data_IF_056357010039
#
_entry.id   IF_056357010039
#
_cell.length_a   1.000
_cell.length_b   1.000
_cell.length_c   1.000
_cell.angle_alpha   90.00
_cell.angle_beta   90.00
_cell.angle_gamma   90.00
#
_symmetry.space_group_name_H-M   'P 1'
#
loop_
_entity.id
_entity.type
_entity.pdbx_description
1 polymer ?
#
# COMPACT_ATOMS: atom_id res chain seq x y z
N UNK A 1 -26.84 2.36 -6.34
CA UNK A 1 -26.49 3.44 -5.64
C UNK A 1 -24.81 4.13 -5.43
N UNK A 2 -25.14 5.28 -5.77
CA UNK A 2 -23.60 5.91 -5.76
C UNK A 2 -23.38 6.24 -4.14
N UNK A 3 -22.08 6.17 -3.69
CA UNK A 3 -21.19 6.41 -2.26
C UNK A 3 -21.34 7.79 -2.13
N UNK A 4 -21.49 8.85 -1.61
CA UNK A 4 -21.47 10.37 -1.23
C UNK A 4 -19.14 10.23 -1.22
N UNK A 5 -19.26 10.97 -1.94
CA UNK A 5 -17.52 11.76 -1.79
C UNK A 5 -17.36 11.51 -0.23
N UNK A 6 -17.80 12.02 0.39
CA UNK A 6 -17.59 12.25 1.78
C UNK A 6 -17.22 11.13 2.67
N UNK A 7 -17.57 10.00 2.13
CA UNK A 7 -17.34 8.66 2.70
C UNK A 7 -15.84 8.18 2.30
N UNK A 8 -15.09 8.60 1.26
CA UNK A 8 -13.89 8.20 0.41
C UNK A 8 -12.35 8.29 1.88
N UNK A 9 -12.02 8.91 2.10
CA UNK A 9 -11.32 9.03 3.18
C UNK A 9 -11.31 7.78 4.71
N UNK A 10 -12.93 7.90 4.82
CA UNK A 10 -13.05 6.37 5.82
C UNK A 10 -12.94 5.27 4.96
N UNK A 11 -13.21 5.19 4.11
CA UNK A 11 -12.68 3.76 3.33
C UNK A 11 -11.28 3.50 3.04
N UNK A 12 -10.30 4.78 2.73
CA UNK A 12 -8.96 4.65 2.75
C UNK A 12 -7.99 4.44 3.99
N UNK A 13 -9.23 4.82 5.39
CA UNK A 13 -8.13 4.14 6.48
C UNK A 13 -8.59 3.42 6.84
N UNK A 14 -9.92 2.55 6.64
CA UNK A 14 -10.25 1.28 6.88
C UNK A 14 -9.58 0.15 5.88
N UNK A 15 -9.30 0.47 4.91
CA UNK A 15 -8.10 -0.36 4.52
C UNK A 15 -7.10 -0.28 4.45
N UNK A 16 -6.30 0.83 4.91
CA UNK A 16 -4.95 1.09 5.62
C UNK A 16 -4.89 -0.11 6.88
N UNK A 17 -5.98 0.51 7.81
CA UNK A 17 -6.14 -0.26 8.93
C UNK A 17 -6.22 -1.87 9.04
N UNK A 18 -6.52 -2.15 7.90
CA UNK A 18 -6.83 -3.90 7.76
C UNK A 18 -5.39 -4.10 7.34
N UNK A 19 -4.63 -3.53 6.26
CA UNK A 19 -3.45 -4.34 5.92
C UNK A 19 -2.26 -3.99 7.24
N UNK A 20 -2.65 -3.03 8.01
CA UNK A 20 -1.65 -2.81 8.86
C UNK A 20 -1.78 -3.94 10.01
N UNK A 21 -3.08 -4.62 10.10
CA UNK A 21 -3.63 -5.42 10.60
C UNK A 21 -3.01 -6.89 10.30
N UNK A 22 -2.85 -7.27 8.67
CA UNK A 22 -2.62 -8.45 7.88
C UNK A 22 -3.90 -8.73 7.14
N UNK A 23 -4.31 -8.07 6.99
CA UNK A 23 -5.85 -8.42 6.27
C UNK A 23 -5.41 -8.15 4.60
N UNK A 24 -5.73 -8.47 3.50
CA UNK A 24 -5.27 -8.35 2.29
C UNK A 24 -6.12 -8.00 1.72
N UNK A 25 -7.39 -8.28 1.26
CA UNK A 25 -8.52 -7.75 0.33
C UNK A 25 -9.59 -7.46 0.79
N UNK A 26 -10.56 -6.95 -0.18
CA UNK A 26 -11.67 -6.69 0.36
C UNK A 26 -12.78 -6.95 1.11
N UNK A 27 -12.42 -8.48 1.25
CA UNK A 27 -13.57 -8.84 2.01
C UNK A 27 -12.64 -8.75 3.53
N UNK A 28 -11.45 -8.92 3.77
CA UNK A 28 -11.02 -8.20 4.92
C UNK A 28 -11.54 -6.87 5.33
N UNK A 29 -11.25 -5.97 4.60
CA UNK A 29 -11.82 -4.41 4.39
C UNK A 29 -13.44 -4.64 5.22
N UNK A 30 -14.23 -5.26 4.26
CA UNK A 30 -15.78 -5.56 4.76
C UNK A 30 -15.46 -5.72 6.19
N UNK A 31 -14.96 -7.13 6.55
CA UNK A 31 -14.58 -7.82 7.85
C UNK A 31 -14.33 -7.04 8.68
N UNK A 32 -13.36 -6.21 8.76
CA UNK A 32 -12.77 -5.12 9.78
C UNK A 32 -13.79 -4.12 9.89
N UNK A 33 -14.31 -3.57 9.12
CA UNK A 33 -15.18 -2.42 9.51
C UNK A 33 -16.22 -3.25 9.93
N UNK A 34 -16.75 -4.28 9.94
CA UNK A 34 -17.59 -4.84 10.78
C UNK A 34 -17.38 -5.24 12.02
N UNK A 35 -16.39 -5.89 12.76
CA UNK A 35 -15.50 -6.14 13.84
C UNK A 35 -15.02 -5.35 14.57
N UNK A 36 -14.92 -4.59 14.09
CA UNK A 36 -13.77 -2.87 14.76
C UNK A 36 -14.12 -1.53 14.00
N UNK A 37 -14.77 -1.47 13.36
CA UNK A 37 -15.52 -0.48 12.78
C UNK A 37 -15.95 0.33 13.65
N UNK A 38 -16.42 -0.13 15.38
CA UNK A 38 -17.36 0.37 16.54
C UNK A 38 -15.97 1.05 17.30
N UNK A 39 -14.95 0.19 17.27
CA UNK A 39 -13.70 0.22 18.17
C UNK A 39 -13.10 1.70 17.84
N UNK A 40 -13.88 1.99 16.54
CA UNK A 40 -12.75 3.12 16.03
C UNK A 40 -13.87 4.48 15.63
N UNK A 41 -14.88 4.14 16.71
CA UNK A 41 -15.94 5.54 17.00
C UNK A 41 -15.02 6.63 17.66
N UNK A 42 -14.74 7.37 16.39
CA UNK A 42 -14.41 8.91 17.39
C UNK A 42 -13.72 9.72 15.66
N UNK A 43 -12.86 8.41 14.82
CA UNK A 43 -12.20 8.37 13.74
C UNK A 43 -13.16 7.86 12.60
N UNK A 44 -14.00 7.18 13.08
CA UNK A 44 -14.57 6.85 11.52
C UNK A 44 -16.43 6.82 11.74
N UNK A 45 -17.21 7.40 11.20
CA UNK A 45 -18.25 7.33 11.32
C UNK A 45 -18.97 6.50 9.92
N UNK A 46 -19.46 5.46 10.56
CA UNK A 46 -20.47 4.84 9.70
C UNK A 46 -22.26 4.81 9.54
N UNK A 47 -22.54 5.63 9.19
CA UNK A 47 -23.72 5.87 9.03
C UNK A 47 -24.70 4.73 8.85
N UNK A 48 -24.31 3.90 7.90
CA UNK A 48 -25.06 2.73 7.02
C UNK A 48 -24.15 1.48 7.41
N UNK A 49 -22.97 1.64 8.34
CA UNK A 49 -22.75 0.30 8.89
C UNK A 49 -21.56 0.26 7.99
N UNK A 50 -20.50 -1.55 7.92
CA UNK A 50 -19.45 -1.22 7.25
C UNK A 50 -19.68 -1.49 5.78
N UNK A 51 -19.24 -1.19 4.93
CA UNK A 51 -19.24 -0.79 3.18
C UNK A 51 -18.62 -2.31 3.09
N UNK A 52 -19.78 -2.82 1.79
CA UNK A 52 -19.59 -3.77 0.96
C UNK A 52 -17.98 -4.35 0.31
N UNK A 53 -17.34 -5.44 0.58
CA UNK A 53 -16.39 -5.51 -0.48
C UNK A 53 -16.45 -4.85 -2.03
N UNK A 54 -18.18 -5.31 -2.76
CA UNK A 54 -17.90 -4.63 -4.14
C UNK A 54 -17.93 -2.65 -3.92
N UNK A 55 -18.06 -2.24 -2.87
CA UNK A 55 -18.28 -0.80 -2.10
C UNK A 55 -16.58 -0.06 -2.18
N UNK A 56 -15.86 -0.95 -2.02
CA UNK A 56 -14.39 -1.17 -1.76
C UNK A 56 -13.80 -0.93 -3.04
N UNK A 57 -14.55 -2.11 -3.80
CA UNK A 57 -13.64 -1.97 -5.26
C UNK A 57 -14.18 -1.00 -6.25
N UNK A 58 -15.05 -0.57 -6.05
CA UNK A 58 -15.57 0.25 -6.80
C UNK A 58 -14.96 1.77 -6.61
N UNK A 59 -14.98 2.03 -5.29
CA UNK A 59 -13.75 3.42 -4.64
C UNK A 59 -12.41 3.08 -4.91
N UNK A 60 -11.58 2.10 -4.75
CA UNK A 60 -10.23 1.75 -5.34
C UNK A 60 -10.23 1.80 -6.87
N UNK A 61 -10.77 1.05 -7.33
CA UNK A 61 -11.13 1.39 -9.40
C UNK A 61 -10.98 2.92 -9.22
N UNK A 62 -11.56 3.99 -8.48
CA UNK A 62 -11.30 5.39 -9.14
C UNK A 62 -10.19 6.19 -8.52
N UNK A 63 -9.61 5.52 -7.56
CA UNK A 63 -8.68 6.09 -6.85
C UNK A 63 -7.22 5.77 -7.93
N UNK A 64 -6.90 7.60 -8.01
CA UNK A 64 -5.49 7.49 -8.77
C UNK A 64 -4.22 7.26 -8.22
N UNK A 65 -3.88 5.89 -8.21
CA UNK A 65 -2.75 5.52 -7.59
C UNK A 65 -1.72 6.86 -7.35
N UNK A 66 -0.90 7.37 -8.32
CA UNK A 66 -0.13 8.30 -8.47
C UNK A 66 -0.24 9.35 -7.25
N UNK A 67 -1.47 9.70 -7.08
CA UNK A 67 -1.62 10.39 -6.00
C UNK A 67 -1.69 10.39 -4.54
N UNK A 68 -2.40 8.52 -4.71
CA UNK A 68 -2.47 8.16 -3.49
C UNK A 68 -0.82 8.00 -3.15
N UNK A 69 0.14 7.43 -3.91
CA UNK A 69 1.79 7.08 -3.73
C UNK A 69 2.05 8.43 -3.04
N UNK A 70 2.01 9.25 -3.64
CA UNK A 70 2.57 10.50 -3.57
C UNK A 70 1.89 11.07 -1.65
N UNK A 71 0.53 10.95 -1.45
CA UNK A 71 0.40 11.01 -0.10
C UNK A 71 0.74 10.31 0.75
N UNK A 72 1.11 8.74 0.28
CA UNK A 72 1.93 8.08 1.21
C UNK A 72 2.94 8.31 1.75
N UNK A 73 3.79 8.71 0.81
CA UNK A 73 5.25 8.94 0.80
C UNK A 73 5.22 10.20 0.98
N UNK A 74 4.21 11.38 1.14
CA UNK A 74 4.82 12.82 2.20
C UNK A 74 4.38 12.65 3.33
N UNK A 75 3.00 11.86 3.89
CA UNK A 75 2.80 11.52 5.56
C UNK A 75 3.83 10.59 6.13
N UNK A 76 4.36 9.00 5.25
CA UNK A 76 4.95 8.45 5.49
C UNK A 76 6.21 9.03 5.98
N UNK A 77 6.94 9.94 5.67
CA UNK A 77 8.03 10.62 6.26
C UNK A 77 7.86 10.86 7.43
N UNK A 78 6.80 11.05 8.39
CA UNK A 78 6.61 11.48 9.64
C UNK A 78 7.02 10.34 10.22
N UNK A 79 6.61 8.98 9.81
CA UNK A 79 6.44 7.53 9.76
C UNK A 79 8.34 7.08 10.20
N UNK A 80 8.74 7.32 9.16
CA UNK A 80 10.31 7.08 8.50
C UNK A 80 11.21 7.76 9.69
N UNK A 81 10.88 9.27 10.35
CA UNK A 81 11.55 9.96 11.67
C UNK A 81 11.73 8.97 12.46
N UNK A 82 10.31 8.43 12.98
CA UNK A 82 10.21 7.14 13.55
C UNK A 82 11.43 5.81 13.76
N UNK A 83 11.89 5.66 12.47
CA UNK A 83 12.25 4.49 11.61
C UNK A 83 14.02 4.69 11.70
N UNK A 84 15.08 6.07 12.38
CA UNK A 84 15.87 6.10 12.10
C UNK A 84 16.73 5.07 12.57
N UNK A 85 17.85 5.05 11.97
CA UNK A 85 18.79 3.87 12.72
C UNK A 85 18.51 2.72 12.25
N UNK A 86 17.40 2.65 11.61
CA UNK A 86 16.98 0.84 11.07
C UNK A 86 17.70 0.19 10.00
N UNK A 87 17.60 -1.06 10.09
CA UNK A 87 18.25 -1.72 8.61
C UNK A 87 17.22 -1.82 7.90
N UNK A 88 17.26 -1.11 6.57
CA UNK A 88 16.80 -1.38 5.57
C UNK A 88 17.07 -2.43 4.32
N UNK A 89 16.54 -3.88 4.46
CA UNK A 89 16.62 -4.74 3.62
C UNK A 89 16.35 -4.56 2.11
N UNK A 90 17.20 -5.23 1.17
CA UNK A 90 16.06 -5.07 -0.06
C UNK A 90 15.82 -6.46 -1.00
N UNK A 91 15.11 -6.49 -1.33
CA UNK A 91 14.15 -7.78 -1.93
C UNK A 91 13.38 -8.33 -3.34
N UNK A 92 14.15 -8.63 -4.04
CA UNK A 92 13.12 -8.93 -5.04
C UNK A 92 12.29 -10.27 -5.02
N UNK A 93 10.99 -9.65 -5.40
CA UNK A 93 9.59 -10.47 -5.25
C UNK A 93 9.62 -10.43 -6.94
N UNK A 94 8.81 -11.47 -7.36
CA UNK A 94 8.51 -12.17 -8.23
C UNK A 94 6.67 -12.16 -7.93
N UNK A 95 5.50 -11.65 -8.88
CA UNK A 95 4.82 -11.56 -8.58
C UNK A 95 4.01 -13.01 -9.27
N UNK A 96 2.93 -13.89 -8.55
CA UNK A 96 2.51 -14.55 -8.47
C UNK A 96 1.31 -14.72 -9.41
N UNK A 97 0.53 -15.10 -10.28
CA UNK A 97 -0.82 -14.76 -10.98
C UNK A 97 -0.52 -14.10 -12.39
N UNK A 98 0.01 -13.66 -12.74
CA UNK A 98 0.72 -12.90 -13.42
C UNK A 98 0.94 -13.49 -14.73
N UNK A 99 -0.18 -13.83 -16.02
CA UNK A 99 0.19 -15.17 -16.59
C UNK A 99 1.30 -14.92 -17.90
N UNK A 100 2.41 -15.48 -17.80
CA UNK A 100 3.10 -15.42 -19.06
C UNK A 100 2.55 -15.67 -20.66
N UNK A 101 1.44 -16.49 -20.35
CA UNK A 101 1.03 -16.16 -21.94
C UNK A 101 0.13 -15.24 -22.65
N UNK A 102 -0.31 -13.74 -21.68
CA UNK A 102 -0.34 -12.50 -22.21
C UNK A 102 1.07 -12.13 -23.00
N UNK A 103 0.75 -11.77 -24.17
CA UNK A 103 1.60 -11.15 -25.17
C UNK A 103 2.61 -10.19 -24.47
N UNK A 104 3.92 -10.52 -23.68
CA UNK A 104 4.89 -9.78 -23.74
C UNK A 104 5.12 -9.80 -22.28
N UNK A 105 4.70 -10.33 -21.20
CA UNK A 105 4.93 -10.07 -20.03
C UNK A 105 5.76 -11.49 -19.45
N UNK A 106 6.99 -11.34 -19.14
CA UNK A 106 7.70 -11.73 -18.58
C UNK A 106 7.75 -12.43 -17.02
N UNK A 107 7.25 -11.46 -16.82
CA UNK A 107 6.15 -11.62 -15.33
C UNK A 107 6.71 -10.00 -14.60
N UNK A 108 5.97 -9.78 -13.50
CA UNK A 108 6.18 -8.53 -13.31
C UNK A 108 7.55 -8.95 -11.93
N UNK A 109 8.66 -8.49 -11.44
CA UNK A 109 9.36 -7.96 -10.91
C UNK A 109 9.61 -6.85 -9.74
N UNK A 110 9.77 -6.86 -8.46
CA UNK A 110 9.33 -5.87 -7.53
C UNK A 110 10.49 -5.97 -6.45
N UNK A 111 11.41 -4.69 -6.86
CA UNK A 111 12.20 -4.68 -6.03
C UNK A 111 11.47 -3.78 -4.46
N UNK A 112 11.69 -4.54 -3.39
CA UNK A 112 10.76 -3.78 -2.32
C UNK A 112 12.38 -3.07 -1.34
N UNK A 113 11.92 -2.21 -0.53
CA UNK A 113 13.04 -1.93 0.06
C UNK A 113 11.80 -1.98 1.71
N UNK A 114 12.48 -2.62 2.42
CA UNK A 114 11.93 -3.12 3.89
C UNK A 114 12.93 -2.74 5.30
N UNK A 115 11.75 -1.77 6.27
CA UNK A 115 12.43 -1.85 7.73
C UNK A 115 11.81 -3.08 8.24
N UNK A 116 12.94 -4.07 8.65
CA UNK A 116 12.76 -5.62 9.25
C UNK A 116 11.96 -5.12 10.64
N UNK A 117 12.70 -4.23 11.66
CA UNK A 117 11.89 -3.68 12.77
C UNK A 117 10.72 -3.48 13.04
N UNK A 118 9.82 -2.88 11.95
CA UNK A 118 8.40 -2.14 11.90
C UNK A 118 7.55 -2.90 11.10
N UNK A 119 8.18 -4.39 9.79
CA UNK A 119 7.51 -4.80 9.22
C UNK A 119 7.14 -3.70 7.96
N UNK A 120 7.46 -2.93 7.90
CA UNK A 120 7.22 -1.83 6.50
C UNK A 120 8.14 -1.92 5.52
N UNK A 121 7.29 -2.06 4.43
CA UNK A 121 7.95 -1.72 2.56
C UNK A 121 7.88 -0.23 2.87
N UNK A 122 8.94 0.58 3.02
CA UNK A 122 9.43 1.75 2.59
C UNK A 122 9.42 2.31 1.18
N UNK A 123 9.67 1.05 0.07
CA UNK A 123 10.03 1.50 -1.20
C UNK A 123 9.55 0.38 -1.60
N UNK A 124 8.96 1.01 -2.96
CA UNK A 124 8.72 -0.57 -4.20
C UNK A 124 9.40 0.48 -5.42
N UNK A 125 9.87 -0.89 -6.43
CA UNK A 125 10.52 -0.23 -7.54
C UNK A 125 9.91 -1.50 -8.48
N UNK A 126 9.69 -1.34 -9.85
CA UNK A 126 8.93 -2.13 -10.83
C UNK A 126 10.58 -2.38 -11.46
N UNK A 127 10.71 -3.66 -11.68
CA UNK A 127 11.92 -4.41 -12.31
C UNK A 127 11.48 -4.96 -13.87
N UNK A 128 12.33 -5.01 -14.69
CA UNK A 128 11.64 -5.61 -16.03
C UNK A 128 12.29 -7.41 -16.07
N UNK A 129 13.24 -7.23 -15.28
CA UNK A 129 13.66 -9.29 -14.95
C UNK A 129 14.54 -9.00 -13.87
N UNK A 130 14.52 -10.43 -13.43
CA UNK A 130 15.48 -10.64 -12.63
C UNK A 130 17.19 -10.05 -12.50
N UNK A 131 17.46 -9.82 -13.71
CA UNK A 131 18.94 -9.54 -13.76
C UNK A 131 18.65 -7.98 -13.81
N UNK A 132 17.63 -7.56 -13.52
CA UNK A 132 17.86 -5.64 -13.66
C UNK A 132 17.54 -4.81 -12.00
N UNK A 133 17.77 -6.29 -11.25
CA UNK A 133 17.56 -5.95 -9.82
C UNK A 133 18.94 -4.97 -9.16
N UNK A 134 20.00 -5.19 -9.86
CA UNK A 134 21.46 -4.59 -9.84
C UNK A 134 21.25 -2.93 -9.65
N UNK A 135 20.28 -2.82 -11.13
CA UNK A 135 20.52 -1.19 -11.75
C UNK A 135 18.97 -0.71 -10.78
N UNK A 136 18.20 -1.56 -10.75
CA UNK A 136 17.09 -1.09 -9.74
C UNK A 136 17.24 -0.79 -8.15
N UNK A 137 18.16 -0.82 -7.76
CA UNK A 137 19.04 -0.67 -6.31
C UNK A 137 19.17 1.00 -6.50
N UNK A 138 20.38 1.54 -7.38
CA UNK A 138 20.46 2.66 -7.06
C UNK A 138 19.30 4.31 -7.38
N UNK A 139 18.07 3.19 -7.96
CA UNK A 139 16.92 4.27 -8.57
C UNK A 139 16.24 4.40 -6.87
N UNK A 140 16.19 2.96 -6.50
CA UNK A 140 15.55 3.22 -4.56
C UNK A 140 16.24 3.95 -3.69
N UNK A 141 17.39 3.47 -3.81
CA UNK A 141 17.83 4.46 -2.86
C UNK A 141 17.96 5.63 -3.44
N UNK A 142 18.09 6.26 -4.11
CA UNK A 142 18.01 8.06 -4.59
C UNK A 142 16.73 8.01 -4.09
N UNK A 143 15.96 7.67 -4.51
CA UNK A 143 14.17 7.93 -4.20
C UNK A 143 14.07 8.49 -2.43
N UNK A 144 14.97 7.46 -1.71
CA UNK A 144 14.46 7.33 -0.27
C UNK A 144 15.39 7.79 0.44
N UNK A 145 17.16 8.17 -0.12
CA UNK A 145 17.98 8.59 0.48
C UNK A 145 17.81 9.85 0.80
N UNK A 146 17.32 10.63 -0.86
CA UNK A 146 16.86 12.19 -1.00
C UNK A 146 15.74 12.69 -0.42
N UNK A 147 14.82 11.78 -0.12
CA UNK A 147 13.44 12.29 0.46
C UNK A 147 13.46 11.96 2.30
N UNK A 148 14.84 10.95 2.54
CA UNK A 148 14.75 10.69 4.21
C UNK A 148 15.67 12.07 4.58
N UNK A 149 17.07 12.84 3.92
CA UNK A 149 17.75 13.66 4.36
C UNK A 149 17.51 14.88 4.40
N UNK A 150 15.87 15.25 3.50
CA UNK A 150 15.24 16.33 3.10
C UNK A 150 14.21 16.09 3.63
#
# INVERSE_FOLDING_TARGET
MGVAPIYYPIFLLIAICTYVTGGSDYQDMHMFGKERGSQLRGFLTLPHGAPSSDTFERVFKKLNVSSLQECLVTYGKDILSCLAEKQIVLDGKKLKGVSPTSKGNSGLYILNAWVSENNICIGQQKVEDKSNEITAIPKILTIWILKMLL
#
